data_IF_964203585773
#
_entry.id   IF_964203585773
#
_cell.length_a   1.000
_cell.length_b   1.000
_cell.length_c   1.000
_cell.angle_alpha   90.00
_cell.angle_beta   90.00
_cell.angle_gamma   90.00
#
_symmetry.space_group_name_H-M   'P 1'
#
loop_
_entity.id
_entity.type
_entity.pdbx_description
1 polymer ?
#
# COMPACT_ATOMS: atom_id res chain seq x y z
N UNK A 1 -22.03 7.93 -36.23
CA UNK A 1 -21.28 7.80 -37.40
C UNK A 1 -21.49 6.28 -37.85
N UNK A 2 -21.72 5.26 -38.66
CA UNK A 2 -21.11 4.42 -39.26
C UNK A 2 -19.66 3.47 -38.51
N UNK A 3 -19.74 2.55 -38.11
CA UNK A 3 -18.56 1.91 -37.24
C UNK A 3 -18.13 0.52 -37.81
N UNK A 4 -16.87 0.33 -37.88
CA UNK A 4 -16.58 -1.37 -38.79
C UNK A 4 -16.80 -1.83 -37.68
N UNK A 5 -16.19 -3.37 -37.61
CA UNK A 5 -16.53 -4.80 -37.20
C UNK A 5 -15.38 -4.61 -36.13
N UNK A 6 -14.03 -3.99 -36.64
CA UNK A 6 -12.88 -3.76 -35.90
C UNK A 6 -12.89 -2.92 -35.09
N UNK A 7 -13.38 -1.85 -35.43
CA UNK A 7 -13.72 -0.38 -34.44
C UNK A 7 -14.46 -1.07 -32.82
N UNK A 8 -15.50 -1.63 -33.37
CA UNK A 8 -16.17 -2.05 -31.76
C UNK A 8 -15.28 -3.37 -31.36
N UNK A 9 -14.80 -4.72 -31.88
CA UNK A 9 -13.91 -5.07 -31.38
C UNK A 9 -13.08 -4.72 -30.57
N UNK A 10 -12.15 -3.77 -30.52
CA UNK A 10 -10.99 -2.88 -30.22
C UNK A 10 -11.86 -2.28 -29.10
N UNK A 11 -12.70 -1.52 -29.49
CA UNK A 11 -13.50 -0.67 -28.34
C UNK A 11 -14.17 -1.79 -27.31
N UNK A 12 -14.41 -2.61 -27.66
CA UNK A 12 -15.24 -3.99 -26.34
C UNK A 12 -14.22 -4.58 -25.69
N UNK A 13 -13.36 -5.21 -26.45
CA UNK A 13 -12.22 -5.93 -26.09
C UNK A 13 -11.36 -5.36 -25.15
N UNK A 14 -11.23 -3.73 -25.16
CA UNK A 14 -10.43 -3.32 -23.97
C UNK A 14 -10.75 -3.19 -22.57
N UNK A 15 -11.92 -3.41 -22.71
CA UNK A 15 -12.61 -3.37 -21.58
C UNK A 15 -12.82 -5.10 -21.05
N UNK A 16 -13.47 -5.70 -22.07
CA UNK A 16 -13.63 -7.17 -21.84
C UNK A 16 -12.41 -8.10 -20.96
N UNK A 17 -11.00 -7.69 -21.88
CA UNK A 17 -9.85 -8.31 -21.61
C UNK A 17 -9.31 -8.67 -20.22
N UNK A 18 -9.09 -7.27 -19.40
CA UNK A 18 -8.64 -7.18 -18.09
C UNK A 18 -9.86 -7.90 -17.16
N UNK A 19 -11.25 -7.87 -17.62
CA UNK A 19 -12.39 -8.18 -16.64
C UNK A 19 -12.96 -9.63 -16.97
N UNK A 20 -12.72 -10.13 -17.50
CA UNK A 20 -13.27 -11.28 -18.02
C UNK A 20 -12.21 -12.59 -18.52
N UNK A 21 -10.91 -12.01 -18.54
CA UNK A 21 -9.78 -13.46 -18.42
C UNK A 21 -9.74 -13.56 -20.32
N UNK A 22 -10.33 -13.21 -20.80
CA UNK A 22 -10.19 -13.16 -21.88
C UNK A 22 -8.76 -13.36 -22.82
N UNK A 23 -8.39 -13.66 -23.94
CA UNK A 23 -7.03 -13.56 -24.96
C UNK A 23 -7.12 -12.99 -26.18
N UNK A 24 -6.04 -12.57 -26.72
CA UNK A 24 -6.39 -12.34 -27.83
C UNK A 24 -5.65 -13.64 -28.68
N UNK A 25 -7.16 -13.79 -29.93
CA UNK A 25 -6.27 -14.73 -30.92
C UNK A 25 -5.20 -14.44 -31.81
N UNK A 26 -4.33 -14.64 -32.53
CA UNK A 26 -3.46 -14.26 -33.84
C UNK A 26 -4.29 -14.30 -34.47
N UNK A 27 -4.67 -13.72 -35.46
CA UNK A 27 -5.55 -13.82 -37.17
C UNK A 27 -4.68 -15.20 -37.84
N UNK A 28 -3.61 -15.26 -37.64
CA UNK A 28 -2.84 -16.76 -38.30
C UNK A 28 -2.92 -17.79 -37.25
N UNK A 29 -3.37 -17.45 -36.02
CA UNK A 29 -3.51 -18.87 -35.11
C UNK A 29 -3.63 -20.06 -35.68
N UNK A 30 -3.08 -20.99 -36.15
CA UNK A 30 -3.39 -22.49 -36.61
C UNK A 30 -4.38 -23.46 -35.98
N UNK A 31 -4.78 -22.97 -34.61
CA UNK A 31 -5.51 -23.59 -34.17
C UNK A 31 -6.91 -23.21 -33.75
N UNK A 32 -7.18 -21.91 -34.44
CA UNK A 32 -8.63 -21.25 -34.77
C UNK A 32 -8.78 -21.70 -36.32
N UNK A 33 -8.30 -21.52 -37.35
CA UNK A 33 -8.44 -21.75 -38.53
C UNK A 33 -9.68 -21.95 -39.29
N UNK A 34 -10.50 -23.17 -38.49
CA UNK A 34 -11.31 -23.93 -39.10
C UNK A 34 -12.82 -22.55 -38.63
N UNK A 35 -12.38 -21.62 -38.42
CA UNK A 35 -13.47 -20.84 -37.97
C UNK A 35 -13.16 -19.15 -38.27
N UNK A 36 -11.35 -18.81 -38.38
CA UNK A 36 -11.01 -17.80 -38.84
C UNK A 36 -11.45 -16.58 -40.11
N UNK A 37 -11.41 -17.46 -41.03
CA UNK A 37 -12.14 -17.21 -42.19
C UNK A 37 -13.49 -15.97 -42.24
N UNK A 38 -14.43 -17.13 -41.35
CA UNK A 38 -15.70 -15.96 -41.15
C UNK A 38 -15.42 -15.01 -39.88
N UNK A 39 -14.29 -14.46 -39.54
CA UNK A 39 -14.09 -13.51 -38.35
C UNK A 39 -12.86 -12.35 -38.79
N UNK A 40 -12.93 -11.24 -37.93
CA UNK A 40 -12.54 -10.43 -38.09
C UNK A 40 -11.52 -10.21 -36.64
N UNK A 41 -11.85 -10.48 -35.82
CA UNK A 41 -11.12 -10.88 -34.26
C UNK A 41 -11.51 -12.02 -33.61
N UNK A 42 -10.70 -12.84 -32.94
CA UNK A 42 -11.31 -13.81 -31.94
C UNK A 42 -10.72 -13.37 -30.75
N UNK A 43 -11.40 -13.59 -29.75
CA UNK A 43 -11.06 -13.49 -28.49
C UNK A 43 -11.47 -15.02 -27.34
N UNK A 44 -10.46 -15.19 -26.73
CA UNK A 44 -11.08 -16.75 -26.18
C UNK A 44 -10.49 -16.91 -24.42
N UNK A 45 -11.37 -17.46 -23.85
CA UNK A 45 -11.21 -17.95 -22.47
C UNK A 45 -10.85 -19.07 -22.28
N UNK A 46 -9.67 -19.14 -21.92
CA UNK A 46 -9.15 -21.00 -21.56
C UNK A 46 -9.40 -21.24 -20.60
N UNK A 47 -9.03 -20.48 -19.36
CA UNK A 47 -9.00 -21.25 -18.04
C UNK A 47 -10.38 -21.07 -17.49
N UNK A 48 -10.56 -21.84 -16.94
CA UNK A 48 -11.79 -22.08 -15.95
C UNK A 48 -12.60 -23.21 -16.02
N UNK A 49 -14.09 -23.25 -15.27
CA UNK A 49 -15.29 -24.21 -15.57
C UNK A 49 -16.05 -23.50 -16.47
N UNK A 50 -15.92 -22.62 -17.27
CA UNK A 50 -16.52 -22.17 -17.86
C UNK A 50 -15.64 -21.28 -19.10
N UNK A 51 -14.79 -21.95 -20.13
CA UNK A 51 -13.85 -21.70 -20.80
C UNK A 51 -14.68 -21.08 -22.30
N UNK A 52 -14.55 -20.20 -22.94
CA UNK A 52 -15.29 -19.17 -24.04
C UNK A 52 -14.99 -18.71 -25.13
N UNK A 53 -15.37 -19.12 -26.19
CA UNK A 53 -15.10 -18.03 -27.42
C UNK A 53 -15.79 -16.38 -27.75
N UNK A 54 -15.05 -15.60 -27.79
CA UNK A 54 -15.89 -14.28 -28.48
C UNK A 54 -15.05 -13.95 -29.40
N UNK A 55 -16.34 -14.12 -30.83
CA UNK A 55 -15.75 -13.49 -32.17
C UNK A 55 -16.54 -12.78 -33.20
N UNK A 56 -15.85 -11.87 -33.45
CA UNK A 56 -16.60 -10.90 -34.07
C UNK A 56 -16.18 -11.40 -35.72
N UNK A 57 -17.60 -10.57 -36.36
CA UNK A 57 -18.24 -11.21 -37.52
C UNK A 57 -18.30 -10.08 -38.27
N UNK A 58 -17.79 -9.93 -39.80
CA UNK A 58 -18.01 -8.51 -40.51
C UNK A 58 -19.08 -8.43 -40.80
N UNK A 59 -19.40 -7.47 -42.11
CA UNK A 59 -20.42 -7.84 -43.03
C UNK A 59 -19.99 -8.97 -44.78
N UNK A 60 -20.74 -9.82 -44.86
CA UNK A 60 -20.75 -10.64 -45.87
C UNK A 60 -20.07 -12.01 -44.54
N UNK A 61 -19.72 -12.30 -43.96
CA UNK A 61 -19.11 -13.05 -43.04
C UNK A 61 -20.43 -14.01 -42.48
N UNK A 62 -19.94 -15.31 -42.49
CA UNK A 62 -21.18 -15.94 -41.80
C UNK A 62 -21.22 -16.42 -40.32
N UNK A 63 -21.83 -15.43 -39.19
CA UNK A 63 -21.87 -15.45 -38.31
C UNK A 63 -22.22 -17.01 -37.67
N UNK A 64 -23.24 -17.30 -38.36
CA UNK A 64 -24.02 -19.08 -38.00
C UNK A 64 -22.67 -20.20 -38.51
N UNK A 65 -21.86 -19.70 -39.24
CA UNK A 65 -20.62 -20.70 -39.35
C UNK A 65 -19.87 -20.90 -38.61
N UNK A 66 -19.36 -19.89 -38.78
CA UNK A 66 -18.60 -18.95 -37.54
C UNK A 66 -18.93 -20.19 -36.07
N UNK A 67 -20.08 -19.96 -35.34
CA UNK A 67 -20.20 -20.09 -34.40
C UNK A 67 -20.48 -21.54 -34.34
N UNK A 68 -20.73 -22.60 -35.21
CA UNK A 68 -21.17 -23.76 -35.80
C UNK A 68 -19.46 -24.76 -35.17
N UNK A 69 -18.55 -23.74 -36.44
CA UNK A 69 -17.28 -24.31 -36.11
C UNK A 69 -16.91 -24.20 -34.80
N UNK A 70 -16.72 -22.93 -34.26
CA UNK A 70 -16.00 -22.68 -33.52
C UNK A 70 -16.74 -23.43 -31.85
N UNK A 71 -17.89 -23.52 -32.17
CA UNK A 71 -18.58 -24.71 -31.03
C UNK A 71 -17.74 -26.48 -31.33
N UNK A 72 -18.09 -26.96 -32.53
CA UNK A 72 -17.30 -28.20 -32.76
C UNK A 72 -15.93 -28.02 -32.18
N UNK A 73 -14.68 -27.30 -32.58
CA UNK A 73 -13.62 -27.16 -32.11
C UNK A 73 -13.53 -27.01 -30.77
N UNK A 74 -14.40 -26.08 -30.19
CA UNK A 74 -14.85 -26.10 -28.56
C UNK A 74 -15.22 -27.33 -27.54
N UNK A 75 -16.13 -28.39 -28.33
CA UNK A 75 -16.15 -29.71 -27.68
C UNK A 75 -15.00 -30.16 -28.38
N UNK A 76 -14.68 -30.82 -29.14
CA UNK A 76 -13.06 -31.42 -29.60
C UNK A 76 -11.98 -31.25 -28.67
N UNK A 77 -11.93 -29.76 -28.42
CA UNK A 77 -10.74 -29.59 -27.61
C UNK A 77 -10.72 -28.97 -25.66
N UNK A 78 -11.74 -28.70 -25.62
CA UNK A 78 -11.98 -28.12 -24.09
C UNK A 78 -12.65 -29.38 -23.44
N UNK A 79 -12.06 -30.50 -23.45
CA UNK A 79 -12.16 -31.54 -22.59
C UNK A 79 -12.04 -31.37 -20.88
N UNK A 80 -13.26 -32.12 -20.16
CA UNK A 80 -12.49 -32.45 -18.81
C UNK A 80 -11.22 -32.80 -18.50
N UNK A 81 -10.76 -32.37 -17.66
CA UNK A 81 -9.27 -33.42 -17.23
C UNK A 81 -9.38 -33.53 -16.07
N UNK A 82 -8.35 -34.02 -15.67
CA UNK A 82 -7.93 -34.87 -13.87
C UNK A 82 -8.38 -33.98 -13.17
N UNK A 83 -7.79 -32.28 -13.47
CA UNK A 83 -7.52 -31.30 -12.98
C UNK A 83 -9.33 -30.32 -12.53
N UNK A 84 -9.94 -30.04 -13.76
CA UNK A 84 -11.07 -29.83 -14.13
C UNK A 84 -12.34 -30.60 -14.28
N UNK A 85 -12.68 -31.61 -13.34
CA UNK A 85 -13.82 -32.23 -13.65
C UNK A 85 -15.18 -31.81 -14.15
N UNK A 86 -15.32 -30.16 -14.48
CA UNK A 86 -16.40 -29.72 -15.35
C UNK A 86 -16.42 -28.95 -15.90
N UNK A 87 -16.35 -29.00 -16.85
CA UNK A 87 -16.12 -27.86 -18.09
C UNK A 87 -17.36 -27.34 -19.05
N UNK A 88 -17.72 -26.44 -18.95
CA UNK A 88 -18.64 -25.77 -19.69
C UNK A 88 -18.55 -24.81 -21.14
N UNK A 89 -18.24 -25.42 -22.15
CA UNK A 89 -17.92 -24.64 -22.78
C UNK A 89 -19.38 -23.18 -23.42
N UNK A 90 -18.40 -22.27 -23.85
CA UNK A 90 -19.74 -21.41 -24.49
C UNK A 90 -19.37 -20.88 -25.87
N UNK A 91 -20.05 -20.44 -26.65
CA UNK A 91 -19.40 -19.83 -27.72
C UNK A 91 -20.66 -18.68 -28.28
N UNK A 92 -20.02 -17.09 -28.28
CA UNK A 92 -20.70 -16.13 -28.76
C UNK A 92 -19.57 -15.71 -30.42
N UNK A 93 -20.72 -15.10 -30.83
CA UNK A 93 -20.54 -14.72 -32.10
C UNK A 93 -21.42 -13.31 -32.43
N UNK A 94 -20.31 -12.05 -32.22
CA UNK A 94 -20.74 -11.05 -32.44
C UNK A 94 -21.15 -10.58 -34.07
N UNK A 95 -22.08 -10.35 -34.63
CA UNK A 95 -22.16 -10.21 -36.22
C UNK A 95 -22.51 -8.45 -35.86
N UNK A 96 -21.67 -7.31 -36.68
CA UNK A 96 -21.66 -6.19 -36.69
C UNK A 96 -21.91 -6.15 -38.17
N UNK A 97 -22.77 -5.39 -38.63
CA UNK A 97 -23.05 -5.03 -39.86
C UNK A 97 -24.25 -3.90 -39.81
N UNK A 98 -24.06 -3.32 -40.81
CA UNK A 98 -25.89 -2.64 -40.86
C UNK A 98 -27.06 -3.15 -41.19
N UNK A 99 -28.11 -2.56 -40.48
CA UNK A 99 -29.19 -3.07 -39.73
C UNK A 99 -29.99 -4.12 -40.91
N UNK A 100 -30.08 -3.80 -42.64
CA UNK A 100 -30.07 -4.53 -43.85
C UNK A 100 -29.36 -5.69 -43.97
N UNK A 101 -27.85 -5.82 -43.12
CA UNK A 101 -27.39 -7.09 -43.33
C UNK A 101 -27.11 -7.69 -42.44
N UNK A 102 -27.94 -7.93 -41.23
CA UNK A 102 -27.93 -8.32 -40.04
C UNK A 102 -28.16 -9.74 -40.40
N UNK A 103 -27.73 -10.81 -39.64
CA UNK A 103 -28.57 -12.08 -39.18
C UNK A 103 -29.43 -11.97 -38.51
N UNK A 104 -30.29 -12.60 -37.95
CA UNK A 104 -31.30 -13.15 -36.66
C UNK A 104 -30.42 -13.31 -35.62
N UNK A 105 -30.49 -12.37 -34.46
CA UNK A 105 -29.72 -12.31 -32.89
C UNK A 105 -30.48 -13.95 -32.33
N UNK A 106 -29.82 -14.94 -31.71
CA UNK A 106 -30.60 -15.45 -31.39
C UNK A 106 -29.72 -16.84 -30.43
N UNK A 107 -29.91 -17.89 -30.29
CA UNK A 107 -29.08 -19.23 -29.84
C UNK A 107 -28.86 -19.48 -31.31
N UNK A 108 -27.91 -20.27 -31.45
CA UNK A 108 -27.23 -21.48 -32.57
C UNK A 108 -27.76 -22.87 -32.25
N UNK A 109 -28.88 -23.47 -33.25
CA UNK A 109 -29.35 -24.43 -32.84
C UNK A 109 -28.45 -25.42 -33.51
N UNK A 110 -28.54 -26.38 -32.56
CA UNK A 110 -27.35 -27.96 -33.62
C UNK A 110 -25.96 -27.89 -33.28
N UNK A 111 -26.01 -26.47 -32.42
CA UNK A 111 -24.45 -26.24 -32.20
C UNK A 111 -24.25 -27.10 -30.83
N UNK A 112 -22.50 -27.81 -31.07
CA UNK A 112 -22.10 -28.98 -30.73
C UNK A 112 -22.07 -28.57 -28.80
N UNK A 113 -21.53 -27.47 -28.47
CA UNK A 113 -21.65 -26.75 -27.25
C UNK A 113 -22.89 -25.29 -27.10
N UNK A 114 -23.02 -24.82 -26.36
CA UNK A 114 -23.93 -23.71 -25.95
C UNK A 114 -23.59 -22.19 -27.02
N UNK A 115 -23.95 -21.84 -28.14
CA UNK A 115 -23.50 -21.10 -28.87
C UNK A 115 -25.27 -19.56 -29.29
N UNK A 116 -23.97 -19.07 -28.99
CA UNK A 116 -25.12 -17.74 -29.84
C UNK A 116 -24.84 -16.51 -30.68
N UNK A 117 -25.63 -16.19 -31.65
CA UNK A 117 -25.64 -14.80 -32.29
C UNK A 117 -25.71 -13.97 -32.05
N UNK A 118 -24.99 -12.74 -31.11
CA UNK A 118 -25.30 -11.20 -31.25
C UNK A 118 -25.22 -10.65 -32.05
N UNK A 119 -25.80 -9.46 -32.15
CA UNK A 119 -26.02 -8.73 -33.38
C UNK A 119 -25.69 -6.99 -32.83
N UNK A 120 -24.87 -6.09 -33.57
CA UNK A 120 -24.73 -4.80 -33.48
C UNK A 120 -25.23 -4.45 -34.64
N UNK A 121 -25.56 -3.42 -34.88
CA UNK A 121 -26.40 -2.59 -35.49
C UNK A 121 -25.30 -1.03 -36.12
N UNK A 122 -24.07 -1.27 -37.26
CA UNK A 122 -23.01 -0.38 -37.05
C UNK A 122 -23.56 0.86 -37.56
N UNK A 123 -24.94 0.66 -38.54
CA UNK A 123 -25.25 2.41 -38.48
C UNK A 123 -26.10 2.86 -37.36
N UNK A 124 -26.87 2.16 -36.36
CA UNK A 124 -27.64 2.68 -35.51
C UNK A 124 -27.24 2.54 -34.08
N UNK A 125 -26.04 1.67 -33.68
CA UNK A 125 -25.53 0.85 -32.81
C UNK A 125 -26.54 0.25 -31.38
N UNK A 126 -27.63 -0.35 -32.72
CA UNK A 126 -28.64 -0.91 -31.55
C UNK A 126 -28.10 -2.57 -31.18
N UNK A 127 -28.17 -2.61 -30.02
CA UNK A 127 -27.31 -4.33 -29.44
C UNK A 127 -28.37 -5.32 -29.44
N UNK A 128 -28.32 -6.42 -29.94
CA UNK A 128 -29.49 -7.31 -29.63
C UNK A 128 -28.51 -8.56 -29.20
N UNK A 129 -29.04 -9.12 -27.91
CA UNK A 129 -27.84 -10.12 -26.86
C UNK A 129 -28.36 -11.04 -26.25
N UNK A 130 -29.37 -12.48 -27.78
CA UNK A 130 -30.16 -12.97 -27.21
C UNK A 130 -29.55 -14.19 -26.99
N UNK A 131 -29.12 -15.03 -26.20
CA UNK A 131 -29.34 -16.21 -25.75
C UNK A 131 -27.58 -15.92 -24.63
N UNK A 132 -26.95 -16.87 -23.92
CA UNK A 132 -26.29 -15.93 -22.76
C UNK A 132 -25.22 -17.72 -22.79
N UNK A 133 -24.54 -17.99 -23.68
CA UNK A 133 -23.73 -18.89 -22.73
C UNK A 133 -22.50 -18.95 -22.57
N UNK A 134 -22.56 -20.37 -21.43
CA UNK A 134 -21.63 -20.32 -20.34
C UNK A 134 -20.15 -19.24 -20.86
N UNK A 135 -19.73 -18.45 -19.73
CA UNK A 135 -18.70 -17.97 -19.76
C UNK A 135 -18.65 -16.58 -20.86
N UNK A 136 -19.92 -16.42 -21.32
CA UNK A 136 -19.96 -14.58 -22.29
C UNK A 136 -19.89 -13.34 -21.68
N UNK A 137 -18.95 -12.81 -22.33
CA UNK A 137 -18.96 -11.61 -21.32
C UNK A 137 -20.36 -10.96 -21.28
N UNK A 138 -20.48 -9.67 -20.14
CA UNK A 138 -21.20 -9.37 -19.94
C UNK A 138 -22.09 -7.93 -21.03
N UNK A 139 -23.37 -8.40 -21.97
CA UNK A 139 -24.17 -7.84 -22.25
C UNK A 139 -23.91 -6.27 -22.96
N UNK A 140 -23.55 -5.95 -21.46
CA UNK A 140 -23.20 -4.07 -21.32
C UNK A 140 -22.05 -3.91 -21.76
N UNK A 141 -20.99 -4.39 -22.14
CA UNK A 141 -19.38 -3.85 -22.81
C UNK A 141 -19.76 -3.64 -23.81
N UNK A 142 -20.24 -4.68 -24.81
CA UNK A 142 -20.91 -4.49 -26.40
C UNK A 142 -21.99 -2.91 -26.53
N UNK A 143 -22.82 -2.81 -25.68
CA UNK A 143 -23.69 -2.00 -25.69
C UNK A 143 -23.05 -0.44 -25.42
N UNK A 144 -22.22 -0.38 -24.39
CA UNK A 144 -21.15 0.34 -23.85
C UNK A 144 -20.68 1.08 -25.30
N UNK A 145 -19.70 -0.70 -26.02
CA UNK A 145 -18.49 -0.04 -26.64
C UNK A 145 -19.31 1.32 -27.98
N UNK A 146 -20.58 0.19 -28.77
CA UNK A 146 -21.31 0.93 -29.47
C UNK A 146 -22.36 1.97 -29.31
N UNK A 147 -22.51 2.39 -28.09
CA UNK A 147 -22.45 3.64 -27.48
C UNK A 147 -21.52 4.28 -27.38
N UNK A 148 -20.97 4.05 -27.20
CA UNK A 148 -18.95 5.25 -27.29
C UNK A 148 -18.55 5.53 -29.02
N UNK A 149 -18.46 4.64 -29.53
CA UNK A 149 -18.40 4.80 -31.24
C UNK A 149 -19.49 5.34 -31.68
N UNK A 150 -20.91 5.14 -31.72
CA UNK A 150 -22.31 6.34 -31.94
C UNK A 150 -21.75 7.76 -31.33
N UNK A 151 -21.31 8.19 -30.39
CA UNK A 151 -21.14 9.60 -29.72
C UNK A 151 -20.05 9.90 -30.54
N UNK A 152 -18.75 8.97 -31.21
CA UNK A 152 -17.82 9.69 -32.12
C UNK A 152 -16.81 9.66 -31.27
N UNK A 153 -16.59 8.74 -30.35
CA UNK A 153 -15.51 8.20 -29.72
C UNK A 153 -14.27 7.88 -30.41
N UNK A 154 -13.08 8.19 -30.67
CA UNK A 154 -12.16 7.45 -31.55
C UNK A 154 -12.15 5.48 -31.10
N UNK A 155 -11.99 4.89 -31.93
CA UNK A 155 -11.55 3.45 -31.83
C UNK A 155 -10.08 3.65 -30.93
N UNK A 156 -9.93 2.71 -30.25
CA UNK A 156 -8.89 2.45 -29.56
C UNK A 156 -7.62 1.95 -30.69
N UNK A 157 -6.56 2.37 -30.52
CA UNK A 157 -5.51 1.88 -31.13
C UNK A 157 -5.10 0.01 -30.88
N UNK A 158 -4.67 -0.59 -31.70
CA UNK A 158 -4.44 -1.70 -31.29
C UNK A 158 -3.06 -1.94 -30.03
N UNK A 159 -2.64 -1.08 -30.22
CA UNK A 159 -1.29 -0.86 -29.26
C UNK A 159 -2.05 -0.27 -27.73
N UNK A 160 -3.35 -0.25 -27.80
CA UNK A 160 -3.58 -0.14 -26.78
C UNK A 160 -4.48 -1.27 -25.99
N UNK A 161 -4.89 -2.29 -27.20
CA UNK A 161 -5.31 -3.45 -26.82
C UNK A 161 -3.99 -4.54 -26.03
N UNK A 162 -2.86 -4.39 -27.18
CA UNK A 162 -1.97 -5.13 -26.50
C UNK A 162 -1.44 -4.61 -25.20
N UNK A 163 -1.59 -3.20 -24.48
CA UNK A 163 -1.64 -2.67 -23.64
C UNK A 163 -2.35 -3.19 -22.48
N UNK A 164 -3.92 -3.63 -23.07
CA UNK A 164 -4.92 -4.15 -21.93
C UNK A 164 -4.76 -5.44 -21.94
N UNK A 165 -4.02 -6.35 -22.98
CA UNK A 165 -3.94 -7.41 -23.11
C UNK A 165 -2.36 -8.20 -22.31
N UNK A 166 -1.16 -7.21 -21.96
CA UNK A 166 -0.34 -7.31 -21.08
C UNK A 166 -0.91 -7.05 -19.81
N UNK A 167 -1.99 -5.88 -19.61
CA UNK A 167 -2.28 -5.64 -18.26
C UNK A 167 -2.81 -6.67 -17.35
N UNK A 168 -3.35 -7.75 -18.49
CA UNK A 168 -3.86 -8.70 -17.93
C UNK A 168 -2.73 -9.71 -17.21
N UNK A 169 -1.73 -9.76 -17.93
CA UNK A 169 -0.43 -10.50 -17.60
C UNK A 169 0.27 -9.69 -16.15
N UNK A 170 0.30 -8.53 -16.32
CA UNK A 170 0.49 -8.01 -15.03
C UNK A 170 -0.50 -7.85 -13.96
N UNK A 171 -1.76 -7.80 -14.23
CA UNK A 171 -2.68 -8.10 -13.28
C UNK A 171 -2.68 -9.42 -12.60
N UNK A 172 -2.31 -10.49 -13.26
CA UNK A 172 -1.83 -11.89 -13.10
C UNK A 172 -0.92 -11.87 -11.49
N UNK A 173 -0.18 -10.39 -11.11
CA UNK A 173 0.64 -10.85 -10.63
C UNK A 173 0.35 -9.97 -9.21
N UNK A 174 -0.80 -8.98 -9.26
CA UNK A 174 -1.74 -8.70 -7.89
C UNK A 174 -2.90 -7.97 -7.68
N UNK A 175 -3.85 -9.24 -7.28
CA UNK A 175 -4.95 -8.60 -6.63
C UNK A 175 -5.04 -7.84 -5.42
N UNK A 176 -4.98 -6.37 -5.91
CA UNK A 176 -4.66 -5.48 -4.98
C UNK A 176 -5.92 -4.44 -5.32
N UNK A 177 -7.00 -4.36 -4.02
CA UNK A 177 -8.14 -3.22 -4.34
C UNK A 177 -7.91 -1.95 -5.45
N UNK A 178 -8.40 -1.33 -5.38
CA UNK A 178 -8.51 -0.28 -6.56
C UNK A 178 -8.29 0.78 -5.64
N UNK A 179 -9.11 0.76 -4.55
CA UNK A 179 -9.18 1.87 -3.69
C UNK A 179 -7.91 2.00 -2.13
N UNK A 180 -7.70 0.57 -2.08
CA UNK A 180 -6.38 0.49 -1.63
C UNK A 180 -4.57 0.99 -1.70
N UNK A 181 -4.41 0.75 -2.80
CA UNK A 181 -3.46 1.07 -3.83
C UNK A 181 -2.89 2.62 -4.35
N UNK A 182 -3.83 3.15 -3.51
CA UNK A 182 -3.52 4.99 -3.25
C UNK A 182 -3.12 5.34 -1.87
N UNK A 183 -4.18 4.89 -1.29
CA UNK A 183 -3.96 5.32 -0.10
C UNK A 183 -2.99 4.56 1.03
N UNK A 184 -2.83 3.50 0.90
CA UNK A 184 -2.44 2.26 1.42
C UNK A 184 -0.72 2.36 1.26
N UNK A 185 -0.60 2.52 -0.38
CA UNK A 185 0.97 3.07 -0.86
C UNK A 185 1.10 3.99 -0.25
N UNK A 186 0.50 5.29 -0.20
CA UNK A 186 0.71 6.60 0.82
C UNK A 186 1.04 6.19 1.84
N UNK A 187 0.40 5.47 2.38
CA UNK A 187 0.81 5.26 3.86
C UNK A 187 1.92 4.47 4.38
N UNK A 188 2.31 3.87 3.37
CA UNK A 188 3.08 2.71 3.66
C UNK A 188 4.46 3.91 3.46
N UNK A 189 4.43 4.14 2.15
CA UNK A 189 5.54 5.22 1.72
C UNK A 189 6.15 6.21 3.03
N UNK A 190 5.11 6.94 3.23
CA UNK A 190 5.26 7.31 4.38
C UNK A 190 5.41 6.83 5.54
N UNK A 191 5.37 5.77 6.10
CA UNK A 191 6.30 4.95 7.13
C UNK A 191 7.17 4.47 6.82
N UNK A 192 7.38 4.05 5.69
CA UNK A 192 8.97 3.47 5.54
C UNK A 192 9.95 4.79 5.73
N UNK A 193 9.39 6.22 4.59
CA UNK A 193 10.32 7.36 4.98
C UNK A 193 10.24 7.67 6.92
N UNK A 194 9.26 7.53 7.04
CA UNK A 194 9.25 8.03 8.89
C UNK A 194 9.77 7.60 9.74
N UNK A 195 9.92 6.10 9.17
CA UNK A 195 10.16 5.02 10.93
C UNK A 195 11.47 3.88 9.73
N UNK A 196 11.44 3.43 8.40
CA UNK A 196 12.72 3.18 7.57
C UNK A 196 13.78 3.95 8.20
N UNK A 197 13.73 4.99 8.07
CA UNK A 197 14.69 6.17 8.49
C UNK A 197 15.15 5.95 9.96
N UNK A 198 14.70 5.81 10.68
CA UNK A 198 14.69 5.96 12.26
C UNK A 198 15.09 4.13 12.95
N UNK A 199 14.60 3.19 12.49
CA UNK A 199 14.42 2.06 12.27
C UNK A 199 16.30 1.71 12.15
N UNK A 200 16.38 2.10 10.83
CA UNK A 200 17.93 2.05 10.44
C UNK A 200 18.77 3.17 11.56
N UNK A 201 18.70 4.22 12.14
CA UNK A 201 19.59 4.63 13.00
C UNK A 201 19.19 4.05 14.26
N UNK A 202 18.17 3.27 14.44
CA UNK A 202 18.12 2.57 16.05
C UNK A 202 18.99 0.65 15.82
N UNK A 203 19.87 0.39 14.54
CA UNK A 203 21.21 0.12 14.57
C UNK A 203 22.35 0.45 15.19
N UNK A 204 22.30 1.69 15.64
CA UNK A 204 23.42 2.41 16.07
C UNK A 204 23.14 1.82 17.75
N UNK A 205 22.39 1.90 18.39
CA UNK A 205 22.09 1.27 19.37
C UNK A 205 22.40 -0.42 19.39
N UNK A 206 22.39 -0.84 18.78
CA UNK A 206 22.65 -2.50 18.65
C UNK A 206 24.59 -3.09 19.77
N UNK A 207 25.33 -2.11 19.88
CA UNK A 207 26.99 -2.44 20.44
C UNK A 207 26.18 -2.20 22.13
N UNK A 208 24.88 -1.22 22.53
CA UNK A 208 24.60 -1.49 23.79
C UNK A 208 23.40 -2.11 24.19
N UNK A 209 22.83 -2.63 23.25
CA UNK A 209 22.12 -4.09 23.60
C UNK A 209 23.10 -5.27 23.56
N UNK A 210 24.62 -5.14 23.15
CA UNK A 210 25.08 -6.45 23.43
C UNK A 210 26.41 -6.47 24.14
N UNK A 211 26.24 -5.05 25.01
CA UNK A 211 27.89 -5.30 26.26
C UNK A 211 27.03 -5.98 27.40
N UNK A 212 27.67 -6.46 28.22
CA UNK A 212 27.21 -6.87 29.73
C UNK A 212 26.40 -6.30 30.60
N UNK A 213 25.89 -5.07 30.39
CA UNK A 213 25.03 -4.40 31.63
C UNK A 213 23.58 -4.23 31.34
N UNK A 214 22.99 -4.83 32.34
CA UNK A 214 21.76 -4.82 32.07
C UNK A 214 21.02 -3.61 30.85
N UNK A 215 20.41 -3.92 30.37
CA UNK A 215 19.84 -2.98 29.05
C UNK A 215 18.23 -2.63 29.58
N UNK A 216 18.05 -1.37 29.74
CA UNK A 216 16.79 -0.91 30.05
C UNK A 216 15.46 -1.55 29.24
N UNK A 217 14.10 -1.57 29.80
CA UNK A 217 13.26 -2.15 29.10
C UNK A 217 12.91 -1.82 27.87
N UNK A 218 12.47 -0.51 28.10
CA UNK A 218 12.17 0.48 27.05
C UNK A 218 12.92 0.69 25.86
N UNK A 219 14.49 0.13 26.05
CA UNK A 219 15.02 0.24 24.59
C UNK A 219 15.55 -1.21 23.95
N UNK A 220 15.17 -2.23 24.39
CA UNK A 220 14.34 -3.52 24.19
C UNK A 220 13.14 -3.76 23.62
N UNK A 221 12.21 -2.73 23.71
CA UNK A 221 11.22 -2.53 22.94
C UNK A 221 10.88 -1.61 22.12
N UNK A 222 11.84 -0.63 22.60
CA UNK A 222 11.52 0.57 20.88
C UNK A 222 12.64 -0.67 19.91
N UNK A 223 13.83 -1.26 20.22
CA UNK A 223 14.56 -1.46 19.00
C UNK A 223 13.36 -3.00 18.49
N UNK A 224 12.92 -3.56 19.30
CA UNK A 224 12.11 -4.71 18.72
C UNK A 224 10.99 -4.00 18.28
N UNK A 225 10.43 -3.30 18.24
CA UNK A 225 9.04 -2.26 17.30
C UNK A 225 9.89 -1.64 16.39
N UNK A 226 10.84 -0.89 16.29
CA UNK A 226 11.61 -0.32 14.87
C UNK A 226 12.03 -1.56 14.00
N UNK A 227 12.69 -3.35 14.37
CA UNK A 227 12.92 -3.78 13.68
C UNK A 227 11.28 -5.09 13.14
N UNK A 228 10.71 -4.43 14.06
CA UNK A 228 9.04 -5.44 13.12
C UNK A 228 8.64 -4.58 12.34
N UNK A 229 8.66 -3.02 12.54
CA UNK A 229 7.78 -2.27 11.45
C UNK A 229 8.89 -1.97 10.01
N UNK A 230 10.39 -2.60 10.08
CA UNK A 230 11.12 -2.38 9.20
C UNK A 230 10.49 -3.66 7.70
N UNK A 231 10.58 -4.66 8.65
CA UNK A 231 10.31 -6.25 8.54
C UNK A 231 8.83 -5.69 7.61
N UNK A 232 7.85 -5.39 8.69
CA UNK A 232 6.43 -4.84 8.01
C UNK A 232 6.66 -4.70 6.54
N UNK A 233 7.47 -3.14 6.68
CA UNK A 233 7.60 -2.23 5.37
C UNK A 233 8.31 -3.03 4.27
N UNK A 234 9.04 -4.06 4.53
CA UNK A 234 9.66 -5.40 3.67
C UNK A 234 8.89 -5.98 2.97
N UNK A 235 8.55 -6.73 3.80
CA UNK A 235 7.15 -7.32 3.64
C UNK A 235 6.10 -6.80 2.93
N UNK A 236 4.97 -5.65 3.07
CA UNK A 236 4.19 -5.18 2.45
C UNK A 236 4.46 -4.28 1.24
N UNK A 237 5.77 -4.00 0.98
CA UNK A 237 6.28 -3.93 -0.37
C UNK A 237 6.71 -4.61 -1.33
N UNK A 238 7.11 -6.14 -0.87
CA UNK A 238 6.87 -7.67 -1.38
C UNK A 238 5.97 -7.70 -1.95
N UNK A 239 4.75 -7.89 -1.26
CA UNK A 239 3.50 -7.89 -1.42
C UNK A 239 3.05 -6.63 -2.54
N UNK A 240 3.62 -6.19 -2.51
CA UNK A 240 2.79 -4.84 -3.23
C UNK A 240 2.94 -5.04 -4.55
N UNK A 241 4.51 -5.29 -4.92
CA UNK A 241 5.10 -5.90 -5.94
C UNK A 241 5.37 -7.23 -6.38
N UNK A 242 4.28 -7.70 -5.53
CA UNK A 242 5.23 -9.32 -5.77
C UNK A 242 6.02 -10.02 -6.06
N UNK A 243 6.62 -9.60 -4.96
CA UNK A 243 8.22 -9.85 -5.57
C UNK A 243 8.04 -11.27 -5.08
N UNK A 244 8.77 -12.29 -5.90
CA UNK A 244 8.93 -13.83 -6.09
C UNK A 244 7.84 -14.85 -5.92
N UNK A 245 6.63 -14.07 -6.31
CA UNK A 245 4.91 -14.43 -5.53
C UNK A 245 4.87 -14.39 -4.46
N UNK A 246 5.41 -13.62 -3.61
CA UNK A 246 4.75 -13.80 -2.28
C UNK A 246 2.92 -13.61 -2.24
N UNK A 247 2.21 -12.49 -2.89
CA UNK A 247 1.23 -12.57 -2.88
C UNK A 247 0.55 -13.50 -2.82
N UNK A 248 0.81 -14.86 -3.85
CA UNK A 248 0.33 -16.49 -3.39
C UNK A 248 1.03 -17.29 -2.41
N UNK A 249 1.71 -16.72 -1.99
CA UNK A 249 2.93 -17.65 -0.79
C UNK A 249 1.83 -18.03 0.66
N UNK A 250 1.87 -15.95 0.94
CA UNK A 250 1.34 -15.51 2.16
C UNK A 250 0.00 -15.86 2.33
N UNK A 251 -0.24 -16.65 3.76
CA UNK A 251 -1.44 -17.16 4.15
C UNK A 251 -2.55 -15.91 4.09
N UNK A 252 -3.87 -16.43 3.71
CA UNK A 252 -4.52 -14.57 3.79
C UNK A 252 -4.78 -13.93 2.25
N UNK A 253 -3.42 -13.16 2.03
CA UNK A 253 -3.00 -13.04 0.56
C UNK A 253 -3.24 -13.66 -0.69
N UNK A 254 -2.87 -15.10 -0.47
CA UNK A 254 -3.54 -15.63 -1.60
C UNK A 254 -4.81 -16.31 -1.61
N UNK A 255 -5.85 -16.09 -1.12
CA UNK A 255 -6.97 -15.81 -0.79
C UNK A 255 -7.79 -15.49 -2.13
N UNK A 256 -8.35 -16.89 -3.18
CA UNK A 256 -9.34 -16.09 -3.71
C UNK A 256 -10.76 -15.35 -3.64
N UNK A 257 -11.16 -15.57 -2.15
CA UNK A 257 -12.64 -14.92 -1.79
C UNK A 257 -11.80 -13.75 -1.73
N UNK A 258 -12.60 -12.33 -2.16
CA UNK A 258 -12.30 -11.27 -1.34
C UNK A 258 -12.15 -10.48 -0.28
N UNK A 259 -13.63 -11.19 0.53
CA UNK A 259 -13.65 -11.19 1.93
C UNK A 259 -12.59 -11.21 2.70
N UNK A 260 -12.20 -12.56 2.51
CA UNK A 260 -10.67 -13.40 3.44
C UNK A 260 -9.26 -12.31 2.71
N UNK A 261 -9.14 -11.54 2.19
CA UNK A 261 -8.18 -11.25 1.28
C UNK A 261 -7.85 -9.51 2.05
N UNK A 262 -9.06 -9.05 2.05
CA UNK A 262 -9.43 -7.52 2.68
C UNK A 262 -9.28 -8.02 4.03
N UNK A 263 -9.61 -8.81 4.73
CA UNK A 263 -9.26 -8.97 6.05
C UNK A 263 -7.77 -8.98 6.18
N UNK A 264 -6.97 -9.70 5.49
CA UNK A 264 -5.55 -9.89 5.50
C UNK A 264 -4.69 -8.43 5.76
N UNK A 265 -5.14 -7.73 4.87
CA UNK A 265 -5.02 -6.57 4.20
C UNK A 265 -5.12 -5.40 5.53
N UNK A 266 -6.69 -5.57 6.17
CA UNK A 266 -6.74 -4.94 7.27
C UNK A 266 -6.03 -5.25 8.64
N UNK A 267 -6.04 -6.62 8.65
CA UNK A 267 -5.14 -7.02 10.09
C UNK A 267 -3.69 -6.57 9.78
N UNK A 268 -2.91 -6.33 8.48
CA UNK A 268 -1.75 -6.49 8.55
C UNK A 268 -1.63 -4.55 8.66
N UNK A 269 -2.60 -3.94 8.04
CA UNK A 269 -2.59 -2.49 8.66
C UNK A 269 -2.87 -2.00 9.95
N UNK A 270 -3.71 -2.81 10.77
CA UNK A 270 -4.11 -2.87 12.24
C UNK A 270 -2.88 -3.28 12.73
N UNK A 271 -2.08 -3.94 12.23
CA UNK A 271 -0.67 -4.28 12.88
C UNK A 271 0.48 -3.42 13.29
N UNK A 272 0.45 -2.51 11.29
CA UNK A 272 1.14 -1.64 11.34
C UNK A 272 1.10 -0.32 12.10
N UNK A 273 -0.13 -0.38 12.25
CA UNK A 273 -0.52 1.29 13.10
C UNK A 273 -0.35 0.76 14.70
N UNK A 274 -0.83 -0.63 15.36
CA UNK A 274 -0.59 -0.79 16.50
C UNK A 274 1.26 -0.87 16.86
N UNK A 275 1.90 -0.95 15.65
CA UNK A 275 3.64 -1.05 16.37
C UNK A 275 3.81 0.61 16.26
N UNK A 276 3.20 1.82 15.06
CA UNK A 276 3.47 2.77 15.27
C UNK A 276 3.00 3.63 16.58
N UNK A 277 1.67 3.59 17.45
CA UNK A 277 1.70 3.26 18.54
C UNK A 277 2.23 3.37 19.88
N UNK A 278 2.99 1.58 19.54
CA UNK A 278 4.03 1.60 20.46
C UNK A 278 5.22 2.59 21.02
N UNK A 279 5.79 2.92 19.56
CA UNK A 279 6.93 3.78 19.40
C UNK A 279 6.59 5.32 19.51
N UNK A 280 5.39 5.68 19.24
CA UNK A 280 5.10 7.12 19.84
C UNK A 280 4.46 7.12 21.18
N UNK A 281 4.03 6.38 21.95
CA UNK A 281 3.38 6.84 23.44
C UNK A 281 3.54 5.83 24.04
N UNK A 282 3.94 4.51 23.88
CA UNK A 282 4.25 3.43 24.85
C UNK A 282 5.79 3.56 25.06
N UNK A 283 6.83 3.66 24.21
CA UNK A 283 8.13 3.77 24.29
C UNK A 283 8.60 4.85 25.14
N UNK A 284 8.54 6.15 25.16
CA UNK A 284 8.57 7.42 25.30
C UNK A 284 7.86 7.77 27.41
N UNK A 285 6.55 7.04 27.40
CA UNK A 285 6.24 6.20 28.36
C UNK A 285 7.15 5.86 29.06
N UNK A 286 7.23 4.72 28.83
CA UNK A 286 8.08 3.84 29.85
C UNK A 286 9.70 4.63 29.79
N UNK A 287 10.28 5.35 29.17
CA UNK A 287 11.82 5.99 29.40
C UNK A 287 11.67 7.34 30.22
N UNK A 288 10.54 7.43 30.65
CA UNK A 288 9.79 8.73 31.56
C UNK A 288 9.63 8.19 32.84
N UNK A 289 9.32 6.83 33.01
CA UNK A 289 9.62 5.69 34.05
C UNK A 289 10.69 5.13 34.60
N UNK A 290 11.75 5.16 33.46
CA UNK A 290 12.98 5.06 33.90
C UNK A 290 13.97 5.87 34.36
N UNK A 291 13.58 6.99 33.62
CA UNK A 291 13.90 8.04 34.23
C UNK A 291 13.72 8.16 35.81
N UNK A 292 14.52 7.96 36.89
CA UNK A 292 13.93 8.79 38.28
C UNK A 292 13.36 9.50 37.99
N UNK A 293 11.97 9.52 38.38
CA UNK A 293 11.49 10.63 38.58
C UNK A 293 12.18 11.57 39.53
N UNK A 294 12.55 12.53 38.89
CA UNK A 294 12.95 13.52 39.97
C UNK A 294 11.89 13.89 40.71
N UNK A 295 11.62 12.88 42.11
CA UNK A 295 10.03 12.80 42.46
C UNK A 295 10.10 11.57 43.04
N UNK A 296 11.03 10.88 43.92
CA UNK A 296 10.81 9.95 45.29
C UNK A 296 11.92 10.15 45.64
N UNK A 297 13.48 10.59 45.53
CA UNK A 297 14.48 11.23 46.24
C UNK A 297 13.89 12.16 47.38
N UNK A 298 14.33 12.16 48.29
CA UNK A 298 14.03 13.53 49.06
C UNK A 298 13.96 14.92 48.55
N UNK A 299 14.16 15.38 47.76
CA UNK A 299 14.70 16.70 46.98
C UNK A 299 16.04 17.36 47.38
N UNK A 300 16.54 16.72 48.19
CA UNK A 300 17.82 17.21 48.25
C UNK A 300 19.08 17.26 47.89
N UNK A 301 19.08 16.27 46.77
CA UNK A 301 20.09 16.31 45.17
C UNK A 301 19.17 16.05 44.30
N UNK A 302 18.86 17.20 43.27
CA UNK A 302 18.98 16.85 42.51
C UNK A 302 19.87 17.32 40.86
N UNK A 303 19.71 16.05 39.85
CA UNK A 303 20.52 16.46 38.79
C UNK A 303 19.94 16.65 37.33
N UNK A 304 20.70 17.36 36.50
CA UNK A 304 19.16 18.41 35.20
C UNK A 304 20.41 18.35 34.15
N UNK A 305 20.01 17.57 33.17
CA UNK A 305 20.82 17.74 31.99
C UNK A 305 20.62 18.38 30.87
N UNK A 306 21.26 18.66 29.62
CA UNK A 306 20.35 18.95 28.51
C UNK A 306 19.56 18.55 28.20
N UNK A 307 18.93 17.33 28.18
CA UNK A 307 17.35 17.20 28.05
C UNK A 307 16.19 16.84 28.58
N UNK A 308 16.51 17.80 29.77
CA UNK A 308 15.39 18.68 30.56
C UNK A 308 15.50 19.93 30.55
N UNK A 309 15.72 20.45 29.08
CA UNK A 309 16.05 21.77 28.23
C UNK A 309 14.06 22.36 28.03
N UNK A 310 13.72 23.38 28.90
CA UNK A 310 12.46 23.84 28.31
C UNK A 310 11.55 22.81 29.73
N UNK A 311 12.18 22.51 30.95
CA UNK A 311 11.35 21.55 31.90
C UNK A 311 11.15 22.24 32.93
N UNK A 312 10.64 21.52 33.78
CA UNK A 312 10.44 21.48 35.41
C UNK A 312 10.64 20.58 35.97
N UNK A 313 11.49 20.89 37.06
CA UNK A 313 11.67 20.28 37.95
C UNK A 313 11.65 20.68 39.35
N UNK A 314 11.77 19.30 40.82
CA UNK A 314 11.60 19.93 42.25
C UNK A 314 12.39 19.75 43.00
N UNK A 315 12.89 20.10 43.91
CA UNK A 315 14.42 20.37 44.86
C UNK A 315 13.13 20.88 46.27
N UNK A 316 13.72 19.99 46.91
CA UNK A 316 13.48 20.50 48.07
C UNK A 316 14.06 21.79 49.20
N UNK A 317 13.82 22.74 49.68
CA UNK A 317 14.25 23.66 50.74
C UNK A 317 15.66 23.11 51.41
N UNK A 318 16.79 23.65 51.04
CA UNK A 318 18.19 23.42 51.56
C UNK A 318 18.85 22.28 51.23
N UNK A 319 17.94 21.84 49.34
CA UNK A 319 18.70 20.90 48.90
C UNK A 319 19.94 21.80 47.46
N UNK A 320 20.27 20.70 47.02
CA UNK A 320 20.88 21.43 45.88
C UNK A 320 20.93 20.45 44.68
N UNK A 321 20.82 21.69 43.65
CA UNK A 321 20.40 21.22 42.05
C UNK A 321 21.63 21.49 41.24
N UNK A 322 22.25 20.27 40.66
CA UNK A 322 23.23 20.02 39.97
C UNK A 322 23.06 20.36 38.19
N UNK A 323 23.18 21.07 37.70
CA UNK A 323 22.83 21.36 35.86
C UNK A 323 24.49 21.07 35.30
N UNK A 324 24.61 19.85 34.81
CA UNK A 324 25.29 19.41 33.65
C UNK A 324 24.59 19.37 31.85
N UNK A 325 25.89 20.23 31.53
CA UNK A 325 25.44 20.36 30.41
C UNK A 325 26.88 20.04 29.49
N UNK A 326 27.35 18.84 29.94
CA UNK A 326 28.20 17.99 29.30
C UNK A 326 28.35 17.59 28.09
N UNK A 327 26.78 17.09 27.37
CA UNK A 327 26.50 16.92 26.16
C UNK A 327 26.44 18.37 25.27
N UNK A 328 27.03 19.54 25.85
CA UNK A 328 27.05 20.36 24.80
C UNK A 328 28.71 20.41 23.98
N UNK A 329 28.41 20.97 22.69
CA UNK A 329 29.83 20.14 22.15
C UNK A 329 30.93 21.25 22.85
N UNK A 330 32.32 20.16 22.79
CA UNK A 330 33.17 20.82 23.90
C UNK A 330 34.22 22.54 23.45
N UNK A 331 33.27 23.00 22.16
CA UNK A 331 33.87 24.06 22.01
C UNK A 331 32.82 25.55 22.70
N UNK A 332 32.26 24.83 23.01
CA UNK A 332 30.86 25.77 23.87
C UNK A 332 30.99 25.61 24.78
N UNK A 333 31.87 25.19 26.00
CA UNK A 333 32.63 25.37 27.18
C UNK A 333 32.04 26.35 27.99
N UNK A 334 32.72 27.70 27.32
CA UNK A 334 32.26 28.91 28.01
C UNK A 334 31.15 29.04 27.94
N UNK A 335 30.32 28.78 29.35
CA UNK A 335 28.73 29.17 29.62
C UNK A 335 28.90 29.57 30.79
N UNK A 336 27.88 30.52 30.50
CA UNK A 336 27.50 31.68 31.64
C UNK A 336 26.06 30.51 32.58
N UNK A 337 25.82 30.34 34.03
CA UNK A 337 24.66 29.79 34.32
C UNK A 337 24.38 31.44 35.02
N UNK A 338 22.64 31.20 35.46
CA UNK A 338 22.44 32.40 35.91
C UNK A 338 20.89 31.98 36.80
N UNK A 339 20.31 32.17 37.67
CA UNK A 339 18.89 31.80 38.34
C UNK A 339 18.37 32.91 38.83
N UNK A 340 17.15 33.43 37.32
CA UNK A 340 16.08 34.23 37.84
C UNK A 340 15.52 34.64 38.89
N UNK A 341 15.84 33.70 40.22
CA UNK A 341 15.42 34.26 41.48
C UNK A 341 16.63 34.07 42.59
N UNK A 342 17.48 34.71 42.62
CA UNK A 342 18.82 34.45 43.59
C UNK A 342 18.24 33.90 45.33
N UNK A 343 17.30 34.62 45.03
CA UNK A 343 16.72 34.88 46.80
C UNK A 343 16.21 33.36 46.94
N UNK A 344 15.94 31.94 45.84
CA UNK A 344 15.51 31.21 45.81
C UNK A 344 16.35 30.07 45.92
N UNK A 345 17.04 30.25 44.69
CA UNK A 345 17.80 29.49 44.19
C UNK A 345 19.25 30.08 43.83
N UNK A 346 20.30 30.17 45.02
CA UNK A 346 21.36 30.85 44.46
C UNK A 346 22.35 29.77 44.04
N UNK A 347 23.22 30.52 43.08
CA UNK A 347 24.60 29.84 42.35
C UNK A 347 25.97 29.19 43.25
N UNK A 348 26.11 28.41 43.79
CA UNK A 348 26.88 27.96 44.40
C UNK A 348 28.71 28.28 43.71
N UNK A 349 29.53 29.58 44.32
CA UNK A 349 30.57 29.79 43.67
C UNK A 349 31.93 28.57 44.01
N UNK A 350 31.79 27.75 44.60
CA UNK A 350 32.96 26.71 44.81
C UNK A 350 32.54 25.42 44.50
N UNK A 351 32.23 25.11 43.76
CA UNK A 351 31.52 23.84 43.33
C UNK A 351 31.14 23.66 41.76
N UNK A 352 31.27 24.61 41.30
CA UNK A 352 31.83 24.95 39.66
C UNK A 352 32.96 24.41 38.91
N UNK A 353 33.30 22.80 38.41
CA UNK A 353 34.23 22.73 37.63
C UNK A 353 34.24 23.96 36.32
N UNK A 354 35.38 24.38 36.51
CA UNK A 354 35.30 25.77 35.83
C UNK A 354 34.34 25.92 35.10
N UNK A 355 33.61 27.06 34.28
CA UNK A 355 33.02 27.10 33.28
C UNK A 355 34.09 27.32 32.28
N UNK A 356 35.23 26.69 32.28
CA UNK A 356 35.97 26.89 30.72
C UNK A 356 36.58 25.65 30.25
N UNK A 357 36.30 24.57 31.01
CA UNK A 357 37.06 23.10 31.32
C UNK A 357 35.79 22.31 31.26
N UNK A 358 34.73 22.85 31.91
CA UNK A 358 33.53 21.71 31.38
C UNK A 358 32.14 22.39 32.31
N UNK A 359 30.84 22.52 31.58
CA UNK A 359 29.56 22.92 31.89
C UNK A 359 29.08 22.47 32.80
N UNK A 360 29.35 22.68 33.88
CA UNK A 360 28.66 22.22 35.53
C UNK A 360 28.53 22.93 36.55
N UNK A 361 27.09 23.46 36.49
CA UNK A 361 27.22 24.29 38.08
C UNK A 361 25.89 23.69 39.29
N UNK A 362 25.98 24.10 40.11
CA UNK A 362 25.52 23.59 41.04
C UNK A 362 24.83 25.11 41.94
N UNK A 363 23.56 24.66 42.31
CA UNK A 363 22.67 25.71 42.50
C UNK A 363 22.37 25.21 43.85
N UNK A 364 21.55 26.03 44.85
CA UNK A 364 21.56 25.44 46.30
C UNK A 364 20.04 26.16 46.41
N UNK A 365 19.10 25.29 47.19
CA UNK A 365 17.88 25.77 47.49
C UNK A 365 17.65 26.50 48.32
N UNK A 366 17.78 27.66 48.74
CA UNK A 366 17.76 28.70 49.65
C UNK A 366 16.20 28.68 50.70
N UNK A 367 15.18 29.08 49.76
CA UNK A 367 13.67 29.35 50.29
C UNK A 367 13.31 28.68 49.40
N UNK A 368 11.96 28.11 50.00
CA UNK A 368 10.78 27.90 48.98
C UNK A 368 9.98 29.05 47.66
N UNK A 369 9.84 28.54 46.81
CA UNK A 369 9.55 29.24 45.87
C UNK A 369 9.92 28.58 44.27
N UNK A 370 9.35 29.69 43.58
CA UNK A 370 9.67 29.12 42.20
C UNK A 370 10.71 29.89 41.58
N UNK A 371 11.99 29.30 40.53
CA UNK A 371 13.25 30.32 40.22
C UNK A 371 13.13 29.39 38.52
N UNK A 372 14.15 29.97 38.10
CA UNK A 372 14.43 29.45 36.64
C UNK A 372 15.97 29.30 36.59
N UNK A 373 16.70 28.49 35.82
CA UNK A 373 18.26 28.35 36.08
C UNK A 373 18.30 28.73 33.78
N UNK A 374 18.88 29.47 34.00
CA UNK A 374 18.92 30.23 32.05
C UNK A 374 20.68 29.27 31.89
N UNK A 375 21.46 28.66 31.13
CA UNK A 375 22.44 29.11 30.71
C UNK A 375 22.44 29.15 29.44
N UNK A 376 23.97 29.74 29.08
CA UNK A 376 23.81 30.26 27.57
C UNK A 376 25.45 30.20 27.16
N UNK A 377 25.82 29.55 26.00
CA UNK A 377 26.99 29.50 25.87
C UNK A 377 27.80 31.26 25.05
N UNK A 378 29.05 31.30 25.54
CA UNK A 378 29.91 32.19 25.16
C UNK A 378 29.55 33.48 23.86
N UNK A 379 29.34 32.09 22.73
CA UNK A 379 28.57 32.34 21.37
C UNK A 379 27.42 32.90 21.21
N UNK A 380 26.45 32.97 22.50
CA UNK A 380 25.16 32.99 22.29
C UNK A 380 24.40 31.92 21.45
N UNK A 381 24.82 31.02 20.90
CA UNK A 381 24.09 29.97 19.69
C UNK A 381 23.76 29.13 20.62
N UNK A 382 23.67 28.35 22.06
CA UNK A 382 22.99 27.26 22.64
C UNK A 382 22.59 27.75 23.95
N UNK A 383 21.52 27.80 24.37
CA UNK A 383 20.40 28.00 25.36
C UNK A 383 19.85 27.08 26.14
N UNK A 384 19.78 26.85 27.45
CA UNK A 384 19.33 25.95 28.01
C UNK A 384 18.91 26.76 29.29
N UNK A 385 17.22 26.29 29.44
CA UNK A 385 16.22 26.75 30.52
C UNK A 385 15.67 25.84 31.36
N UNK A 386 15.43 25.70 32.25
CA UNK A 386 15.05 24.93 33.62
C UNK A 386 13.94 25.69 34.32
N UNK A 387 12.75 25.41 34.67
CA UNK A 387 12.01 25.89 35.87
C UNK A 387 12.07 25.12 36.87
N UNK A 388 12.59 25.54 38.35
CA UNK A 388 12.27 25.18 39.63
C UNK A 388 11.50 25.20 40.11
N UNK A 389 10.71 24.30 40.65
CA UNK A 389 9.99 24.74 42.00
C UNK A 389 10.67 24.08 43.42
N UNK A 390 10.37 25.12 44.34
CA UNK A 390 11.14 24.85 45.35
C UNK A 390 10.40 24.07 46.72
N UNK A 391 9.80 23.08 47.12
CA UNK A 391 9.02 22.92 48.26
C UNK A 391 9.58 23.25 49.30
N UNK A 392 8.70 23.53 50.36
CA UNK A 392 8.90 23.44 51.74
C UNK A 392 9.23 21.67 52.12
N UNK A 393 10.02 21.65 53.41
CA UNK A 393 10.66 20.64 53.76
C UNK A 393 9.59 19.73 53.85
#
# INVERSE_FOLDING_TARGET
MPFSVEDLALTALVRILPRSRYRLAAQTDARFQSFAANSTRIAYRQQGATPAFLIFSGPGQSPHAAAMAAAAWAEASWRPNAIQRRVRPGVVVVHVAPGNQLTPAGPVAGAAVPAAVWTVDSAAGRVATEGRPPGSPPPSELRHAASALMRGVPAPSLGELDLAEKGVMQMRTAGTPRWLSGIAGLFLFYFALRYGLTGLFSLIALPSLLGQAPTPLYVVAGFTANALILVGIVFGAALLFNFRNLAHRAPGFASTVPARRNLAWGSYIAAMVGLAIVLQGVVPALERQTIPSAGQGDGTHVTVTVQDDGGEVFVATGGQLVVDLTGWPSSEWAVTFKSSNPSVLELMPDKTESPATRPVATFRAVSAGFARVDAGSGDGKYTFQVRVDIGSP
#
